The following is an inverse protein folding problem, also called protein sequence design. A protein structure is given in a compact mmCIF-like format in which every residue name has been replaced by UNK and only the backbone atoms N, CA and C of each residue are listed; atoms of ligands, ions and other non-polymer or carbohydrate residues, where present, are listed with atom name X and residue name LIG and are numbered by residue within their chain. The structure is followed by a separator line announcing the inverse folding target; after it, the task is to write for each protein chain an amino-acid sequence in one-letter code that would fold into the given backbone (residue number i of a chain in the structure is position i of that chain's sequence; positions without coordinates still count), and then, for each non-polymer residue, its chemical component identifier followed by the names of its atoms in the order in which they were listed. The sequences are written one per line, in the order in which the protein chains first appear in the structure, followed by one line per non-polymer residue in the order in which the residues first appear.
data_IF_485909535908
#
_entry.id   IF_485909535908
#
_cell.length_a   1.000
_cell.length_b   1.000
_cell.length_c   1.000
_cell.angle_alpha   90.00
_cell.angle_beta   90.00
_cell.angle_gamma   90.00
#
_symmetry.space_group_name_H-M   'P 1'
#
loop_
_entity.id
_entity.type
_entity.pdbx_description
1 polymer ?
#
# COMPACT_ATOMS: atom_id res chain seq x y z
N UNK A 1 50.17 18.92 8.68
CA UNK A 1 49.00 18.02 9.54
C UNK A 1 47.82 17.74 9.70
N UNK A 2 47.08 17.38 8.42
CA UNK A 2 45.83 17.01 8.25
C UNK A 2 45.17 16.51 9.60
N UNK A 3 44.26 17.04 10.92
CA UNK A 3 43.76 16.78 12.08
C UNK A 3 42.77 15.64 11.45
N UNK A 4 43.09 14.28 11.39
CA UNK A 4 41.48 13.39 11.15
C UNK A 4 40.58 13.90 12.64
N UNK A 5 39.57 13.97 12.23
CA UNK A 5 38.57 13.96 13.29
C UNK A 5 37.93 12.42 13.80
N UNK A 6 37.96 12.40 14.76
CA UNK A 6 38.06 10.94 15.65
C UNK A 6 36.50 10.37 14.53
N UNK A 7 35.99 8.85 14.49
CA UNK A 7 35.39 8.64 14.35
C UNK A 7 34.22 8.54 15.12
N UNK A 8 32.80 9.30 14.90
CA UNK A 8 31.50 9.17 15.17
C UNK A 8 30.73 7.84 14.94
N UNK A 9 30.87 6.89 16.46
CA UNK A 9 30.36 5.46 16.33
C UNK A 9 28.29 5.61 17.02
N UNK A 10 27.94 5.11 15.63
CA UNK A 10 26.26 4.43 15.97
C UNK A 10 26.41 3.10 16.09
N UNK A 11 25.55 2.53 16.71
CA UNK A 11 24.95 1.35 16.51
C UNK A 11 23.66 1.21 16.26
N UNK A 12 23.32 0.20 14.87
CA UNK A 12 21.93 -0.13 14.14
C UNK A 12 22.36 -1.10 14.33
N UNK A 13 20.76 -1.68 15.13
CA UNK A 13 21.09 -3.50 14.75
C UNK A 13 21.56 -4.53 14.92
N UNK A 14 22.62 -4.07 16.31
CA UNK A 14 23.75 -4.90 16.52
C UNK A 14 25.13 -4.41 15.47
N UNK A 15 24.71 -3.49 14.27
CA UNK A 15 25.48 -3.20 13.47
C UNK A 15 26.74 -1.90 13.63
N UNK A 16 27.75 -1.98 13.88
CA UNK A 16 28.89 -0.40 13.84
C UNK A 16 28.74 0.01 12.67
N UNK A 17 28.14 1.36 12.27
CA UNK A 17 28.36 2.00 11.18
C UNK A 17 29.61 3.25 11.38
N UNK A 18 30.54 3.35 10.54
CA UNK A 18 31.72 4.19 11.00
C UNK A 18 31.40 5.48 9.79
N UNK A 19 31.96 6.22 9.50
CA UNK A 19 31.74 7.24 8.64
C UNK A 19 32.73 8.43 9.09
N UNK A 20 34.06 9.23 8.17
CA UNK A 20 35.26 9.93 8.48
C UNK A 20 34.64 10.72 7.95
N UNK A 21 35.25 12.17 8.38
CA UNK A 21 34.41 13.27 7.95
C UNK A 21 35.63 14.44 7.97
N UNK A 22 35.90 15.35 6.85
CA UNK A 22 36.51 16.17 6.75
C UNK A 22 36.61 17.48 7.52
N UNK A 23 35.40 17.87 8.03
CA UNK A 23 34.80 18.77 8.71
C UNK A 23 33.71 18.65 9.71
N UNK A 24 33.86 18.93 10.81
CA UNK A 24 33.57 18.79 12.52
C UNK A 24 32.05 19.39 11.70
N UNK A 25 31.47 20.27 11.09
CA UNK A 25 30.61 20.48 11.14
C UNK A 25 29.69 19.16 10.21
N UNK A 26 30.10 18.75 9.37
CA UNK A 26 29.60 17.46 8.66
C UNK A 26 29.05 16.23 9.42
N UNK A 27 29.94 15.95 10.06
CA UNK A 27 30.60 14.91 11.07
C UNK A 27 29.02 15.34 12.38
N UNK A 28 29.02 16.91 12.44
CA UNK A 28 27.74 17.03 13.52
C UNK A 28 26.13 16.89 12.85
N UNK A 29 26.48 17.40 11.85
CA UNK A 29 24.84 17.07 10.68
C UNK A 29 24.84 15.29 10.20
N UNK A 30 25.70 14.82 9.90
CA UNK A 30 25.51 13.60 9.71
C UNK A 30 25.15 12.56 11.62
N UNK A 31 25.47 12.74 12.35
CA UNK A 31 25.29 12.31 13.35
C UNK A 31 23.84 12.94 14.03
N UNK A 32 23.11 14.00 13.55
CA UNK A 32 22.20 14.58 13.79
C UNK A 32 21.03 14.41 12.86
N UNK A 33 21.29 13.40 11.53
CA UNK A 33 20.06 12.81 10.92
C UNK A 33 20.11 11.82 11.19
N UNK A 34 21.74 10.88 11.67
CA UNK A 34 21.44 9.38 11.69
C UNK A 34 20.98 9.32 12.86
N UNK A 35 20.84 10.10 14.09
CA UNK A 35 19.90 10.32 15.50
C UNK A 35 18.18 10.81 15.24
N UNK A 36 18.10 11.65 14.10
CA UNK A 36 16.31 12.06 13.22
C UNK A 36 15.91 10.62 12.87
N UNK A 37 16.89 10.00 12.22
CA UNK A 37 16.03 8.74 12.22
C UNK A 37 15.87 7.79 13.30
N UNK A 38 16.89 7.45 13.99
CA UNK A 38 16.70 6.87 15.17
C UNK A 38 15.53 6.73 15.86
N UNK A 39 14.95 8.04 16.50
CA UNK A 39 14.08 8.59 17.04
C UNK A 39 12.85 8.58 16.47
N UNK A 40 12.82 8.77 15.28
CA UNK A 40 11.60 8.70 14.18
C UNK A 40 11.63 7.23 14.02
N UNK A 41 12.24 6.05 14.30
CA UNK A 41 11.70 5.02 14.31
C UNK A 41 11.61 4.17 12.81
N UNK A 42 12.39 5.48 12.43
CA UNK A 42 12.45 5.00 10.47
C UNK A 42 12.82 3.51 10.53
N UNK A 43 11.77 2.39 10.68
CA UNK A 43 12.25 1.17 10.48
C UNK A 43 12.73 1.35 9.12
N UNK A 44 14.32 1.26 8.96
CA UNK A 44 15.13 1.52 8.02
C UNK A 44 14.40 -0.13 7.06
N UNK A 45 13.49 0.05 6.00
CA UNK A 45 13.01 -0.68 5.39
C UNK A 45 13.80 -1.52 5.40
N UNK A 46 14.51 -2.92 5.90
CA UNK A 46 15.13 -3.69 5.40
C UNK A 46 15.45 -3.57 3.58
N UNK A 47 16.03 -3.42 2.74
CA UNK A 47 15.89 -3.33 1.26
C UNK A 47 15.62 -4.47 1.02
N UNK A 48 14.69 -5.35 1.98
CA UNK A 48 13.96 -7.11 1.50
C UNK A 48 12.50 -6.57 2.01
N UNK A 49 12.38 -5.61 2.41
CA UNK A 49 10.70 -5.02 2.29
C UNK A 49 10.42 -5.26 1.41
N UNK A 50 9.40 -6.35 0.52
CA UNK A 50 8.88 -6.06 -0.70
C UNK A 50 6.96 -5.96 0.02
N UNK A 51 5.48 -5.45 -1.46
CA UNK A 51 4.91 -5.23 -1.28
C UNK A 51 4.07 -6.55 -0.45
N UNK A 52 4.34 -7.75 -0.95
CA UNK A 52 3.75 -8.42 0.24
C UNK A 52 4.24 -9.22 1.35
N UNK A 53 5.48 -8.79 2.07
CA UNK A 53 5.72 -8.46 3.09
C UNK A 53 4.73 -7.74 3.72
N UNK A 54 5.15 -6.51 3.69
CA UNK A 54 4.02 -5.47 3.76
C UNK A 54 2.45 -5.75 4.41
N UNK A 55 2.02 -6.34 3.01
CA UNK A 55 0.31 -6.49 3.12
C UNK A 55 0.33 -7.70 4.00
N UNK A 56 0.76 -8.64 4.13
CA UNK A 56 1.15 -9.76 5.28
C UNK A 56 1.05 -9.16 6.85
N UNK A 57 1.51 -8.48 6.93
CA UNK A 57 1.68 -7.77 8.65
C UNK A 57 1.11 -6.69 8.66
N UNK A 58 0.39 -6.27 7.43
CA UNK A 58 -0.80 -4.93 7.57
C UNK A 58 -2.10 -5.67 8.49
N UNK A 59 -2.11 -6.65 6.95
CA UNK A 59 -3.49 -7.62 7.67
C UNK A 59 -3.34 -8.57 9.00
N UNK A 60 -2.22 -8.55 9.59
CA UNK A 60 -2.09 -9.76 10.99
C UNK A 60 -2.23 -8.81 11.46
N UNK A 61 -1.16 -7.73 11.84
CA UNK A 61 -1.03 -6.59 13.12
C UNK A 61 -1.76 -5.35 13.27
N UNK A 62 -2.29 -4.67 12.04
CA UNK A 62 -2.52 -3.45 11.80
C UNK A 62 -4.27 -3.39 11.27
N UNK A 63 -4.49 -4.35 11.11
CA UNK A 63 -6.30 -4.35 10.74
C UNK A 63 -6.78 -5.71 11.02
N UNK A 64 -6.36 -5.96 11.88
CA UNK A 64 -6.64 -7.56 12.47
C UNK A 64 -7.71 -7.33 13.51
N UNK A 65 -8.22 -6.57 13.74
CA UNK A 65 -9.22 -6.12 14.38
C UNK A 65 -10.72 -5.57 13.54
N UNK A 66 -10.72 -6.06 12.31
CA UNK A 66 -11.76 -5.56 11.12
C UNK A 66 -12.99 -7.20 11.43
N UNK A 67 -13.68 -6.87 11.06
CA UNK A 67 -14.66 -7.69 10.77
C UNK A 67 -14.19 -8.51 9.42
N UNK A 68 -14.28 -10.13 10.03
CA UNK A 68 -13.41 -11.36 8.82
C UNK A 68 -13.80 -11.06 7.41
N UNK A 69 -14.99 -10.54 7.05
CA UNK A 69 -15.23 -10.06 5.86
C UNK A 69 -14.68 -9.07 4.97
N UNK A 70 -14.08 -7.94 5.69
CA UNK A 70 -13.63 -7.10 5.19
C UNK A 70 -11.91 -7.40 5.17
N UNK A 71 -11.71 -8.50 5.88
CA UNK A 71 -10.16 -8.82 5.83
C UNK A 71 -10.01 -9.39 4.48
N UNK A 72 -10.76 -10.68 4.53
CA UNK A 72 -11.15 -11.40 3.39
C UNK A 72 -11.08 -10.95 1.89
N UNK A 73 -11.92 -9.90 2.04
CA UNK A 73 -12.32 -8.98 0.84
C UNK A 73 -10.97 -8.02 0.05
N UNK A 74 -9.74 -7.75 1.10
CA UNK A 74 -9.05 -6.66 1.41
C UNK A 74 -8.12 -7.80 0.87
N UNK A 75 -7.68 -9.07 1.30
CA UNK A 75 -7.11 -10.15 0.26
C UNK A 75 -7.49 -10.80 -0.52
N UNK A 76 -8.43 -10.86 -0.76
CA UNK A 76 -8.73 -11.20 -2.37
C UNK A 76 -9.04 -10.62 -3.18
N UNK A 77 -8.64 -8.74 -2.90
CA UNK A 77 -8.34 -8.13 -3.85
C UNK A 77 -6.91 -7.67 -4.02
N UNK A 78 -6.26 -7.73 -2.92
CA UNK A 78 -5.07 -7.99 -2.63
C UNK A 78 -4.00 -9.23 -4.05
N UNK A 79 -4.83 -10.17 -3.50
CA UNK A 79 -4.30 -11.72 -4.54
C UNK A 79 -4.27 -11.65 -5.87
N UNK A 80 -5.44 -11.00 -6.18
CA UNK A 80 -5.73 -11.25 -7.53
C UNK A 80 -5.10 -10.30 -8.36
N UNK A 81 -5.29 -8.74 -7.83
CA UNK A 81 -5.36 -7.68 -8.65
C UNK A 81 -4.27 -6.74 -8.56
N UNK A 82 -3.85 -6.52 -7.18
CA UNK A 82 -2.51 -5.94 -7.05
C UNK A 82 -0.78 -6.97 -6.89
N UNK A 83 -0.83 -7.69 -6.55
CA UNK A 83 -0.18 -8.47 -6.01
C UNK A 83 0.74 -9.16 -7.04
N UNK A 84 0.05 -9.66 -8.07
CA UNK A 84 0.78 -9.97 -9.96
C UNK A 84 1.82 -8.96 -10.36
N UNK A 85 1.58 -7.22 -10.05
CA UNK A 85 1.88 -6.46 -10.56
C UNK A 85 3.26 -5.54 -9.73
N UNK A 86 2.89 -5.45 -8.32
CA UNK A 86 3.82 -4.61 -7.36
C UNK A 86 4.11 -5.53 -6.28
N UNK A 87 3.47 -6.65 -5.97
CA UNK A 87 3.80 -7.67 -4.50
C UNK A 87 5.43 -7.77 -4.61
N UNK A 88 5.96 -8.56 -5.48
CA UNK A 88 7.54 -9.04 -5.33
C UNK A 88 8.41 -7.57 -5.46
N UNK A 89 7.63 -6.20 -5.55
CA UNK A 89 8.53 -5.04 -5.60
C UNK A 89 8.86 -4.44 -4.48
N UNK A 90 10.27 -4.21 -3.46
CA UNK A 90 10.64 -3.40 -3.07
C UNK A 90 9.39 -2.03 -2.40
N UNK A 91 8.90 -1.89 -1.64
CA UNK A 91 7.96 -1.37 -0.98
C UNK A 91 8.60 0.45 -0.87
N UNK A 92 9.79 0.36 -0.87
CA UNK A 92 10.63 1.76 -1.32
C UNK A 92 10.30 2.02 -2.46
N UNK A 93 10.36 1.71 -3.44
CA UNK A 93 10.74 1.44 -4.47
C UNK A 93 9.38 1.99 -5.53
N UNK A 94 8.25 1.66 -4.76
CA UNK A 94 6.45 1.44 -5.38
C UNK A 94 7.08 2.99 -5.77
N UNK A 95 6.53 3.35 -7.22
CA UNK A 95 5.99 5.02 -7.59
C UNK A 95 4.35 5.00 -8.38
N UNK A 96 3.87 6.40 -8.43
CA UNK A 96 2.75 6.77 -8.35
C UNK A 96 2.75 5.72 -10.13
N UNK A 97 3.60 5.42 -10.99
CA UNK A 97 3.45 4.51 -11.85
C UNK A 97 2.97 3.36 -12.25
N UNK A 98 3.38 2.86 -10.74
CA UNK A 98 3.36 1.53 -10.97
C UNK A 98 2.06 1.10 -10.14
N UNK A 99 1.72 2.00 -9.28
CA UNK A 99 0.26 2.00 -9.26
C UNK A 99 -1.18 2.44 -9.97
N UNK A 100 -0.48 3.20 -11.26
CA UNK A 100 -1.90 3.51 -12.37
C UNK A 100 -1.07 2.09 -13.50
N UNK A 101 -0.19 1.36 -13.19
CA UNK A 101 -0.30 0.19 -14.11
C UNK A 101 -0.79 -1.03 -13.28
N UNK A 102 -1.04 -0.88 -12.06
CA UNK A 102 -2.12 -1.92 -11.75
C UNK A 102 -3.17 -1.73 -12.02
N UNK A 103 -3.74 -0.17 -12.25
CA UNK A 103 -5.33 0.15 -12.53
C UNK A 103 -5.67 -0.25 -13.96
N UNK A 104 -4.79 -0.10 -14.72
CA UNK A 104 -4.67 0.10 -16.16
C UNK A 104 -5.05 -1.77 -16.58
N UNK A 105 -4.15 -2.09 -16.14
CA UNK A 105 -4.22 -4.04 -15.97
C UNK A 105 -5.85 -4.21 -15.92
N UNK A 106 -6.38 -3.99 -15.19
CA UNK A 106 -7.85 -3.88 -14.60
C UNK A 106 -9.16 -3.29 -15.31
N UNK A 107 -8.42 -2.39 -15.93
CA UNK A 107 -9.69 -1.57 -16.88
C UNK A 107 -9.85 -2.74 -18.14
N UNK A 108 -9.35 -3.54 -19.07
CA UNK A 108 -9.91 -4.29 -19.84
C UNK A 108 -10.75 -5.62 -19.17
N UNK A 109 -10.99 -5.80 -17.86
CA UNK A 109 -11.14 -6.73 -17.93
C UNK A 109 -12.49 -6.85 -16.55
N UNK A 110 -12.20 -6.25 -15.85
CA UNK A 110 -12.74 -6.19 -14.64
C UNK A 110 -13.82 -4.39 -14.66
N UNK A 111 -15.07 -4.60 -14.49
CA UNK A 111 -16.08 -3.57 -13.90
C UNK A 111 -15.29 -2.55 -12.90
N UNK A 112 -15.64 -1.18 -13.69
CA UNK A 112 -15.08 -0.08 -12.89
C UNK A 112 -15.41 0.54 -11.23
N UNK A 113 -16.51 -0.75 -10.75
CA UNK A 113 -16.77 -1.10 -8.99
C UNK A 113 -15.75 -1.86 -8.43
N UNK A 114 -15.33 -2.75 -9.37
CA UNK A 114 -13.85 -3.68 -8.93
C UNK A 114 -12.38 -3.01 -9.08
N UNK A 115 -12.24 -2.08 -9.91
CA UNK A 115 -11.42 -1.42 -10.04
C UNK A 115 -10.77 -0.49 -9.07
N UNK A 116 -12.57 0.56 -8.32
CA UNK A 116 -12.39 1.13 -7.46
C UNK A 116 -12.36 0.43 -6.10
N UNK A 117 -12.27 -0.55 -6.04
CA UNK A 117 -12.15 -1.30 -4.40
C UNK A 117 -10.83 -1.96 -4.36
N UNK A 118 -10.01 -2.30 -5.39
CA UNK A 118 -8.68 -2.44 -6.08
C UNK A 118 -7.60 -0.98 -5.52
N UNK A 119 -8.55 0.09 -6.24
CA UNK A 119 -7.74 1.60 -5.86
C UNK A 119 -7.28 1.74 -4.65
N UNK A 120 -8.92 1.81 -3.57
CA UNK A 120 -9.11 1.76 -2.12
C UNK A 120 -8.06 1.06 -1.26
N UNK A 121 -8.31 -0.21 -2.01
CA UNK A 121 -7.21 -1.29 -1.16
C UNK A 121 -5.83 -1.03 -1.01
N UNK A 122 -4.97 -0.50 -2.08
CA UNK A 122 -4.06 -0.64 -2.72
C UNK A 122 -3.39 1.26 -1.94
N UNK A 123 -4.84 2.18 -1.94
CA UNK A 123 -4.53 3.17 -1.19
C UNK A 123 -4.49 3.46 0.26
N UNK A 124 -5.08 2.41 1.10
CA UNK A 124 -5.64 2.00 2.62
C UNK A 124 -3.88 1.68 3.00
N UNK A 125 -3.57 0.47 2.19
CA UNK A 125 -2.72 -0.05 3.00
C UNK A 125 -1.44 0.55 2.96
N UNK A 126 -1.02 1.45 1.72
CA UNK A 126 0.17 2.39 0.91
C UNK A 126 0.04 3.64 2.10
N UNK A 127 -1.32 4.13 2.61
CA UNK A 127 -0.98 5.19 3.82
C UNK A 127 -0.49 4.51 4.88
N UNK A 128 -1.05 3.28 4.97
CA UNK A 128 -0.44 2.90 6.64
C UNK A 128 1.01 2.83 6.66
N UNK A 129 1.39 2.51 5.30
CA UNK A 129 2.94 1.96 5.20
C UNK A 129 3.51 3.35 5.33
N UNK A 130 2.92 4.77 4.85
CA UNK A 130 3.65 6.16 5.44
C UNK A 130 3.22 6.06 7.14
N UNK A 131 2.41 5.77 7.32
CA UNK A 131 1.48 6.13 8.99
C UNK A 131 2.75 5.43 9.99
N UNK A 132 3.22 4.43 9.10
CA UNK A 132 3.73 3.67 9.78
C UNK A 132 5.84 4.02 9.61
N UNK A 133 6.02 4.68 8.82
CA UNK A 133 7.27 5.39 8.80
C UNK A 133 7.92 4.43 7.50
N UNK A 134 7.50 3.32 7.26
CA UNK A 134 7.69 2.30 6.12
C UNK A 134 8.04 2.71 4.61
N UNK A 135 7.73 3.81 4.44
CA UNK A 135 7.65 4.85 2.86
C UNK A 135 7.28 6.79 3.23
N UNK A 136 8.45 7.09 3.00
CA UNK A 136 8.25 8.50 3.31
C UNK A 136 7.06 9.18 2.31
N UNK A 137 6.70 9.15 1.30
CA UNK A 137 5.78 9.43 0.60
C UNK A 137 4.80 8.32 0.53
N UNK A 138 3.45 8.63 -0.11
CA UNK A 138 2.58 8.01 -0.31
C UNK A 138 2.39 7.95 -2.05
N UNK A 139 2.80 6.39 -3.06
CA UNK A 139 3.02 6.50 -3.59
C UNK A 139 1.54 6.29 -4.55
N UNK A 140 0.72 6.57 -3.97
CA UNK A 140 -1.43 7.29 -4.92
C UNK A 140 -1.26 8.34 -5.17
N UNK A 141 -0.55 9.06 -4.73
CA UNK A 141 -0.78 10.89 -4.75
C UNK A 141 0.11 11.06 -6.42
N UNK A 142 -1.28 11.69 -6.77
CA UNK A 142 -1.32 11.76 -8.01
C UNK A 142 -1.89 10.79 -8.95
N UNK A 143 -2.09 9.81 -8.18
CA UNK A 143 -2.94 8.48 -9.14
C UNK A 143 -4.16 8.69 -9.60
N UNK A 144 -5.31 9.10 -10.26
CA UNK A 144 -6.43 9.01 -10.54
C UNK A 144 -7.01 7.70 -10.84
N UNK A 145 -8.00 7.57 -10.39
CA UNK A 145 -9.22 6.70 -10.97
C UNK A 145 -10.41 7.37 -11.38
N UNK A 146 -10.56 7.25 -12.85
CA UNK A 146 -11.54 7.50 -13.55
C UNK A 146 -12.83 6.69 -13.32
N UNK A 147 -14.19 7.06 -12.95
CA UNK A 147 -14.89 6.23 -12.66
C UNK A 147 -15.71 6.07 -14.26
N UNK A 148 -15.79 5.00 -14.54
CA UNK A 148 -16.68 4.68 -15.53
C UNK A 148 -17.99 5.02 -15.32
N UNK A 149 -18.51 6.32 -16.02
CA UNK A 149 -19.84 6.33 -16.98
C UNK A 149 -20.36 5.52 -16.99
N UNK A 150 -21.56 4.71 -16.26
CA UNK A 150 -22.73 3.79 -16.74
C UNK A 150 -23.99 4.94 -17.13
N UNK A 151 -24.02 3.72 -18.43
CA UNK A 151 -24.83 4.55 -19.05
C UNK A 151 -26.15 3.64 -18.28
N UNK A 152 -27.45 4.75 -18.22
CA UNK A 152 -28.85 4.65 -18.29
C UNK A 152 -29.13 3.14 -17.80
N UNK A 153 -29.26 2.71 -19.50
CA UNK A 153 -29.40 1.62 -19.36
C UNK A 153 -28.94 0.35 -18.86
N UNK A 154 -27.96 0.12 -18.11
CA UNK A 154 -27.24 -0.65 -17.17
C UNK A 154 -27.82 -0.89 -15.74
N UNK A 155 -29.13 0.12 -15.41
CA UNK A 155 -30.05 0.13 -14.06
C UNK A 155 -31.13 -1.16 -14.43
N UNK A 156 -30.64 -2.59 -14.40
CA UNK A 156 -31.39 -3.39 -13.80
C UNK A 156 -32.91 -3.42 -13.51
N UNK A 157 -33.93 -2.96 -13.63
CA UNK A 157 -34.72 -3.08 -12.71
C UNK A 157 -35.63 -4.13 -12.81
N UNK A 158 -36.64 -4.75 -12.54
CA UNK A 158 -37.35 -5.69 -12.43
C UNK A 158 -38.61 -4.96 -12.96
N UNK A 159 -39.54 -5.40 -14.30
CA UNK A 159 -41.13 -4.38 -14.58
C UNK A 159 -42.12 -5.18 -13.00
N UNK A 160 -43.21 -4.68 -13.47
CA UNK A 160 -43.89 -4.95 -12.12
C UNK A 160 -44.19 -6.44 -12.61
N UNK A 161 -44.41 -6.98 -13.69
CA UNK A 161 -44.76 -8.19 -13.88
C UNK A 161 -43.59 -9.27 -13.88
N UNK A 162 -42.44 -8.69 -14.16
CA UNK A 162 -41.21 -9.85 -13.53
C UNK A 162 -41.47 -9.92 -12.11
N UNK A 163 -41.87 -8.84 -11.03
CA UNK A 163 -41.50 -8.73 -9.33
C UNK A 163 -42.69 -9.92 -9.40
N UNK A 164 -43.80 -9.37 -10.00
CA UNK A 164 -45.21 -10.74 -9.42
C UNK A 164 -44.87 -11.87 -10.15
N UNK A 165 -43.72 -12.51 -11.15
CA UNK A 165 -43.25 -13.87 -11.66
C UNK A 165 -42.43 -14.31 -10.62
N UNK A 166 -41.58 -12.82 -10.33
CA UNK A 166 -40.52 -13.89 -9.24
C UNK A 166 -40.86 -13.73 -7.65
N UNK A 167 -42.17 -13.06 -7.28
CA UNK A 167 -42.95 -13.39 -6.08
C UNK A 167 -43.40 -14.88 -6.12
N UNK A 168 -44.21 -14.93 -7.03
CA UNK A 168 -45.07 -16.36 -7.66
C UNK A 168 -44.06 -17.52 -7.22
N UNK A 169 -42.78 -17.35 -7.96
CA UNK A 169 -41.89 -18.57 -7.84
C UNK A 169 -40.88 -18.61 -6.86
N UNK A 170 -40.66 -17.32 -5.71
CA UNK A 170 -40.54 -17.43 -4.45
C UNK A 170 -41.48 -17.81 -3.43
N UNK A 171 -42.46 -17.81 -3.74
CA UNK A 171 -43.70 -18.61 -2.95
C UNK A 171 -43.79 -19.42 -3.33
N UNK A 172 -43.10 -20.39 -4.33
CA UNK A 172 -43.74 -21.70 -4.29
C UNK A 172 -42.12 -22.48 -4.16
N UNK A 173 -41.59 -21.96 -3.35
CA UNK A 173 -40.29 -23.02 -2.91
C UNK A 173 -39.75 -23.10 -1.49
N UNK A 174 -40.80 -22.99 -0.90
CA UNK A 174 -41.36 -23.51 0.59
C UNK A 174 -41.84 -24.56 0.85
#
# INVERSE_FOLDING_TARGET
MRQRHLPKKLRKNGKRKEKYFETLPEAKNWLADARYEERHNLIVTSPDMTVDKWFTFWIENIICDLAPNTIRNYQERYKWNIQPVIGAMCITAVKPMHCKAVLNRMESTYAGSTIRQAYITMGTMLKSAVMNDIIAKHPMNGVRYTKPVRAVDDIKYLTVDEQEKFLETAGRSH
#
